data_IF_263442095272
#
_entry.id   IF_263442095272
#
_cell.length_a   1.000
_cell.length_b   1.000
_cell.length_c   1.000
_cell.angle_alpha   90.00
_cell.angle_beta   90.00
_cell.angle_gamma   90.00
#
_symmetry.space_group_name_H-M   'P 1'
#
loop_
_entity.id
_entity.type
_entity.pdbx_description
1 polymer ?
#
# COMPACT_ATOMS: atom_id res chain seq x y z
N UNK A 1 -8.54 5.61 16.21
CA UNK A 1 -7.71 4.81 17.36
C UNK A 1 -6.40 4.18 17.01
N UNK A 2 -6.42 2.87 16.01
CA UNK A 2 -5.32 1.98 15.36
C UNK A 2 -4.12 2.76 14.85
N UNK A 3 -3.46 4.35 14.41
CA UNK A 3 -2.72 4.67 14.23
C UNK A 3 -2.03 5.77 15.11
N UNK A 4 -2.85 6.05 16.12
CA UNK A 4 -2.46 6.36 17.42
C UNK A 4 -1.74 5.30 18.34
N UNK A 5 -2.40 4.07 18.03
CA UNK A 5 -1.95 3.28 19.27
C UNK A 5 -0.75 2.34 18.84
N UNK A 6 -0.66 2.38 17.41
CA UNK A 6 0.56 1.84 16.51
C UNK A 6 1.56 3.39 17.22
N UNK A 7 1.31 4.33 17.28
CA UNK A 7 2.54 4.76 17.60
C UNK A 7 2.70 4.82 19.15
N UNK A 8 1.89 4.66 19.82
CA UNK A 8 2.06 4.77 21.25
C UNK A 8 2.71 3.17 21.57
N UNK A 9 2.79 2.24 20.73
CA UNK A 9 3.29 0.99 21.14
C UNK A 9 5.12 1.31 20.50
N UNK A 10 5.71 2.25 19.99
CA UNK A 10 7.10 2.38 19.43
C UNK A 10 7.59 2.76 21.27
N UNK A 11 7.43 2.84 22.43
CA UNK A 11 7.59 2.98 23.41
C UNK A 11 7.77 3.75 24.18
N UNK A 12 8.91 4.10 25.28
CA UNK A 12 8.85 5.33 25.57
C UNK A 12 10.40 5.97 24.56
N UNK A 13 10.28 7.19 23.96
CA UNK A 13 11.44 7.29 23.43
C UNK A 13 12.02 8.87 23.66
N UNK A 14 13.29 9.03 23.17
CA UNK A 14 14.15 9.90 23.73
C UNK A 14 14.35 10.68 22.39
N UNK A 15 13.83 12.45 22.52
CA UNK A 15 13.91 13.41 21.64
C UNK A 15 15.72 13.27 21.21
N UNK A 16 16.27 13.32 19.74
CA UNK A 16 17.26 13.30 19.21
C UNK A 16 18.31 12.03 19.05
N UNK A 17 18.10 11.36 19.92
CA UNK A 17 18.36 9.92 20.71
C UNK A 17 17.87 8.66 19.80
N UNK A 18 16.70 8.51 20.01
CA UNK A 18 15.88 7.32 19.33
C UNK A 18 15.58 7.33 17.93
N UNK A 19 15.99 5.98 17.97
CA UNK A 19 15.46 5.40 16.20
C UNK A 19 14.88 4.73 16.49
N UNK A 20 13.84 4.72 15.11
CA UNK A 20 12.45 3.80 14.71
C UNK A 20 12.52 3.35 13.81
N UNK A 21 12.23 1.93 13.16
CA UNK A 21 11.68 1.76 11.74
C UNK A 21 10.42 2.12 11.48
N UNK A 22 10.42 3.34 10.83
CA UNK A 22 9.20 4.16 10.31
C UNK A 22 8.27 2.92 9.38
N UNK A 23 8.54 1.66 8.67
CA UNK A 23 8.31 1.11 7.64
C UNK A 23 8.00 -0.35 8.73
N UNK A 24 8.89 -1.18 9.29
CA UNK A 24 8.35 -1.91 9.99
C UNK A 24 7.70 -2.09 11.58
N UNK A 25 7.62 -0.66 12.25
CA UNK A 25 7.12 -0.33 13.31
C UNK A 25 5.67 0.52 13.16
N UNK A 26 5.53 0.83 12.19
CA UNK A 26 4.33 1.55 11.67
C UNK A 26 3.58 1.18 10.54
N UNK A 27 4.28 1.47 9.46
CA UNK A 27 3.30 1.76 7.79
C UNK A 27 2.95 0.47 7.83
N UNK A 28 3.58 -0.62 7.75
CA UNK A 28 2.94 -1.81 7.65
C UNK A 28 2.08 -2.67 8.67
N UNK A 29 2.03 -2.24 9.46
CA UNK A 29 0.86 -2.72 10.21
C UNK A 29 -0.56 -2.09 10.44
N UNK A 30 -0.72 -0.62 9.52
CA UNK A 30 -1.75 0.11 8.97
C UNK A 30 -2.84 -1.19 8.35
N UNK A 31 -2.66 -1.21 7.00
CA UNK A 31 -3.52 -1.61 6.19
C UNK A 31 -3.23 -3.53 6.23
N UNK A 32 -2.66 -4.12 7.19
CA UNK A 32 -2.63 -4.86 7.94
C UNK A 32 -4.00 -5.02 8.86
N UNK A 33 -4.22 -4.55 9.83
CA UNK A 33 -4.92 -3.82 10.77
C UNK A 33 -5.97 -3.92 10.01
N UNK A 34 -6.07 -3.22 8.62
CA UNK A 34 -7.65 -2.39 8.14
C UNK A 34 -7.79 -3.42 7.04
N UNK A 35 -7.40 -4.13 7.00
CA UNK A 35 -8.03 -5.18 5.88
C UNK A 35 -8.39 -6.13 6.66
N UNK A 36 -8.08 -7.07 7.68
CA UNK A 36 -8.26 -8.13 8.35
C UNK A 36 -10.12 -7.65 9.10
N UNK A 37 -9.36 -6.11 10.09
CA UNK A 37 -10.61 -5.98 10.32
C UNK A 37 -12.16 -5.63 9.46
N UNK A 38 -11.66 -5.16 7.91
CA UNK A 38 -12.82 -5.39 7.17
C UNK A 38 -12.76 -6.66 6.90
N UNK A 39 -12.39 -7.62 6.81
CA UNK A 39 -12.95 -8.76 6.19
C UNK A 39 -13.20 -9.57 7.81
N UNK A 40 -13.12 -9.03 9.07
CA UNK A 40 -13.76 -10.28 10.06
C UNK A 40 -12.61 -11.19 10.78
N UNK A 41 -11.69 -10.95 10.56
CA UNK A 41 -10.95 -11.71 10.80
C UNK A 41 -10.21 -11.29 12.10
N UNK A 42 -9.67 -12.36 12.74
CA UNK A 42 -9.46 -12.49 14.19
C UNK A 42 -8.03 -11.74 14.40
N UNK A 43 -7.85 -10.73 15.51
CA UNK A 43 -6.83 -9.78 15.95
C UNK A 43 -5.35 -10.50 15.84
N UNK A 44 -5.24 -11.86 16.37
CA UNK A 44 -3.94 -12.52 16.48
C UNK A 44 -3.49 -13.45 15.48
N UNK A 45 -4.21 -12.90 13.87
CA UNK A 45 -3.87 -13.57 12.99
C UNK A 45 -2.93 -12.35 12.03
N UNK A 46 -2.54 -11.27 12.43
CA UNK A 46 -2.12 -10.14 12.02
C UNK A 46 -0.56 -10.53 11.45
N UNK A 47 0.20 -11.43 12.31
CA UNK A 47 1.51 -11.78 11.80
C UNK A 47 1.31 -12.85 10.82
N UNK A 48 0.17 -13.46 10.73
CA UNK A 48 -0.11 -14.35 9.67
C UNK A 48 0.41 -13.53 8.57
N UNK A 49 -0.77 -12.88 8.07
CA UNK A 49 -1.05 -12.03 7.20
C UNK A 49 0.09 -10.95 6.44
N UNK A 50 0.62 -10.46 7.54
CA UNK A 50 2.02 -10.17 7.64
C UNK A 50 2.84 -11.42 6.38
N UNK A 51 3.36 -12.17 6.88
CA UNK A 51 4.41 -13.42 6.62
C UNK A 51 3.79 -13.60 5.10
N UNK A 52 2.26 -13.82 5.40
CA UNK A 52 2.12 -14.64 3.78
C UNK A 52 1.92 -13.76 2.74
N UNK A 53 2.07 -12.05 2.89
CA UNK A 53 2.42 -10.86 1.99
C UNK A 53 3.85 -10.91 1.96
N UNK A 54 4.87 -11.00 2.61
CA UNK A 54 5.82 -11.08 2.14
C UNK A 54 6.33 -12.15 1.51
N UNK A 55 5.97 -13.63 1.64
CA UNK A 55 6.39 -14.74 1.28
C UNK A 55 5.70 -14.73 -0.02
N UNK A 56 4.39 -14.02 -0.27
CA UNK A 56 4.11 -13.89 -1.86
C UNK A 56 4.61 -12.87 -2.74
N UNK A 57 5.03 -11.68 -2.16
CA UNK A 57 5.55 -10.51 -2.98
C UNK A 57 6.88 -10.45 -2.93
N UNK A 58 7.65 -10.76 -1.88
CA UNK A 58 9.03 -10.82 -1.73
C UNK A 58 10.07 -12.16 -2.30
N UNK A 59 9.73 -12.74 -1.06
CA UNK A 59 10.46 -14.19 -0.99
C UNK A 59 10.10 -15.00 -2.62
N UNK A 60 9.27 -15.22 -3.24
CA UNK A 60 9.15 -15.18 -4.62
C UNK A 60 10.10 -14.95 -5.91
N UNK A 61 10.27 -13.29 -5.30
CA UNK A 61 11.49 -12.44 -5.88
C UNK A 61 12.57 -12.67 -5.84
N UNK A 62 13.12 -13.11 -4.71
CA UNK A 62 14.13 -13.97 -3.59
C UNK A 62 15.04 -15.41 -4.41
N UNK A 63 13.72 -16.43 -4.37
CA UNK A 63 13.22 -17.36 -4.47
C UNK A 63 12.88 -18.44 -5.62
N UNK A 64 12.47 -18.07 -6.62
CA UNK A 64 11.56 -18.76 -7.69
C UNK A 64 10.97 -20.05 -7.54
N UNK A 65 9.55 -20.00 -6.68
CA UNK A 65 8.94 -21.74 -6.73
C UNK A 65 8.76 -22.20 -5.60
N UNK A 66 9.30 -21.47 -4.59
CA UNK A 66 8.84 -21.43 -3.40
C UNK A 66 6.88 -21.28 -2.98
N UNK A 67 5.92 -21.93 -2.70
CA UNK A 67 4.67 -22.18 -2.67
C UNK A 67 3.57 -22.09 -1.71
N UNK A 68 4.55 -22.73 -0.58
CA UNK A 68 4.56 -23.06 0.40
C UNK A 68 3.32 -21.99 1.43
N UNK A 69 3.57 -20.79 1.04
CA UNK A 69 2.83 -19.83 1.83
C UNK A 69 1.43 -19.83 1.34
N UNK A 70 0.85 -19.80 -0.03
CA UNK A 70 -0.10 -19.86 -0.82
C UNK A 70 -1.00 -21.09 -0.92
N UNK A 71 -0.70 -22.09 -0.14
CA UNK A 71 -1.61 -23.32 0.19
C UNK A 71 -1.95 -23.05 1.46
N UNK A 72 -1.11 -22.62 2.41
CA UNK A 72 -1.46 -22.17 4.16
C UNK A 72 -2.28 -21.76 4.34
N UNK A 73 -2.10 -20.25 3.06
CA UNK A 73 -2.87 -19.17 3.05
C UNK A 73 -4.53 -19.49 2.97
N UNK A 74 -4.62 -20.71 1.45
CA UNK A 74 -5.81 -20.36 1.15
C UNK A 74 -6.30 -21.74 1.94
N UNK A 75 -6.06 -22.76 2.72
CA UNK A 75 -6.93 -23.35 4.12
C UNK A 75 -7.22 -22.51 4.95
N UNK A 76 -6.13 -21.62 5.62
CA UNK A 76 -6.90 -20.58 6.44
C UNK A 76 -7.81 -20.04 5.99
N UNK A 77 -7.76 -19.88 4.60
CA UNK A 77 -9.28 -18.81 4.28
C UNK A 77 -10.28 -19.33 3.94
N UNK A 78 -9.83 -20.76 3.58
CA UNK A 78 -11.23 -21.53 4.05
C UNK A 78 -12.26 -21.63 4.86
N UNK A 79 -10.71 -22.29 6.03
CA UNK A 79 -11.76 -22.45 7.52
C UNK A 79 -12.33 -21.24 7.92
N UNK A 80 -11.48 -19.96 7.64
CA UNK A 80 -12.71 -19.00 7.92
C UNK A 80 -13.90 -18.67 6.90
N UNK A 81 -13.86 -18.66 5.89
CA UNK A 81 -15.06 -18.82 4.74
C UNK A 81 -16.37 -19.99 5.47
N UNK A 82 -15.59 -20.78 5.79
CA UNK A 82 -16.81 -21.82 6.91
C UNK A 82 -17.36 -21.36 8.33
N UNK A 83 -16.46 -20.76 8.62
CA UNK A 83 -16.87 -20.11 9.91
C UNK A 83 -18.01 -19.20 10.20
N UNK A 84 -17.51 -18.17 8.84
CA UNK A 84 -18.23 -16.52 8.23
C UNK A 84 -19.66 -17.13 7.95
N UNK A 85 -20.00 -18.64 7.61
CA UNK A 85 -21.02 -19.40 6.70
C UNK A 85 -21.80 -20.06 8.26
N UNK A 86 -21.27 -20.67 9.44
CA UNK A 86 -22.17 -20.77 10.23
C UNK A 86 -22.36 -19.30 11.28
N UNK A 87 -21.29 -18.65 11.28
CA UNK A 87 -21.52 -17.31 12.10
C UNK A 87 -21.64 -16.11 11.41
N UNK A 88 -22.34 -16.11 10.62
CA UNK A 88 -22.46 -14.62 9.65
C UNK A 88 -22.35 -13.21 10.26
N UNK A 89 -21.78 -12.39 10.07
CA UNK A 89 -21.35 -11.13 10.50
C UNK A 89 -21.18 -9.57 10.10
N UNK A 90 -21.31 -9.05 10.49
CA UNK A 90 -21.32 -7.54 9.39
C UNK A 90 -20.12 -7.24 9.23
N UNK A 91 -19.40 -8.05 8.40
CA UNK A 91 -17.74 -7.73 7.39
C UNK A 91 -18.32 -8.10 5.97
N UNK A 92 -17.06 -7.92 5.51
CA UNK A 92 -16.77 -8.24 4.55
C UNK A 92 -16.78 -9.63 3.61
N UNK A 93 -16.38 -10.32 4.47
CA UNK A 93 -16.17 -12.12 4.02
C UNK A 93 -17.94 -12.44 3.77
N UNK A 94 -18.57 -12.05 4.87
CA UNK A 94 -20.03 -12.12 4.76
C UNK A 94 -20.63 -11.90 4.15
N UNK A 95 -20.50 -10.60 4.12
CA UNK A 95 -20.99 -9.69 2.26
C UNK A 95 -20.62 -10.37 1.24
N UNK A 96 -19.62 -10.69 0.90
CA UNK A 96 -19.08 -11.33 -0.55
C UNK A 96 -19.98 -12.75 -0.91
N UNK A 97 -20.09 -13.43 0.30
CA UNK A 97 -20.86 -15.08 0.39
C UNK A 97 -22.40 -14.73 0.08
N UNK A 98 -22.67 -13.80 0.44
CA UNK A 98 -24.26 -13.38 -0.31
C UNK A 98 -24.10 -12.81 -1.60
N UNK A 99 -23.47 -12.05 -2.05
CA UNK A 99 -23.37 -11.23 -3.50
C UNK A 99 -23.55 -12.06 -4.56
N UNK A 100 -24.50 -12.04 -5.37
CA UNK A 100 -25.02 -12.49 -6.82
C UNK A 100 -24.83 -11.66 -7.85
N UNK A 101 -23.86 -12.35 -8.55
CA UNK A 101 -23.31 -11.83 -10.12
C UNK A 101 -24.31 -12.46 -11.49
N UNK A 102 -25.02 -11.90 -11.84
CA UNK A 102 -26.03 -12.45 -12.74
C UNK A 102 -27.20 -13.56 -12.31
N UNK A 103 -27.39 -13.35 -11.03
CA UNK A 103 -28.09 -14.21 -10.48
C UNK A 103 -27.65 -15.89 -10.03
N UNK A 104 -25.72 -15.31 -10.41
CA UNK A 104 -25.42 -16.85 -9.65
C UNK A 104 -24.87 -16.55 -8.68
N UNK A 105 -24.81 -17.54 -7.51
CA UNK A 105 -23.79 -17.54 -6.05
C UNK A 105 -22.82 -17.87 -6.63
N UNK A 106 -22.10 -16.92 -5.67
CA UNK A 106 -20.83 -16.79 -5.34
C UNK A 106 -19.90 -18.15 -4.78
N UNK A 107 -19.42 -19.37 -5.77
CA UNK A 107 -18.51 -20.31 -4.63
C UNK A 107 -17.61 -19.93 -3.72
N UNK A 108 -17.60 -20.76 -2.27
CA UNK A 108 -16.23 -20.67 -1.50
C UNK A 108 -15.01 -20.27 -2.68
N UNK A 109 -14.95 -21.00 -3.38
CA UNK A 109 -13.76 -20.55 -4.40
C UNK A 109 -13.09 -19.37 -4.81
N UNK A 110 -14.49 -18.89 -5.51
CA UNK A 110 -14.68 -17.32 -5.65
C UNK A 110 -14.67 -16.53 -4.93
N UNK A 111 -15.21 -16.71 -3.63
CA UNK A 111 -14.71 -15.76 -2.27
C UNK A 111 -13.64 -15.76 -1.93
N UNK A 112 -12.86 -16.85 -1.86
CA UNK A 112 -11.69 -17.50 -1.23
C UNK A 112 -10.58 -16.65 -2.35
N UNK A 113 -10.92 -16.77 -3.32
CA UNK A 113 -9.85 -15.58 -4.62
C UNK A 113 -9.89 -14.56 -4.36
N UNK A 114 -11.54 -13.82 -4.30
CA UNK A 114 -11.41 -12.33 -3.63
C UNK A 114 -10.60 -12.23 -2.16
N UNK A 115 -11.03 -12.64 -1.49
CA UNK A 115 -9.90 -12.50 -0.09
C UNK A 115 -9.04 -12.37 -0.34
N UNK A 116 -8.18 -13.27 -1.13
CA UNK A 116 -6.41 -13.15 -1.09
C UNK A 116 -6.40 -12.36 -2.24
N UNK A 117 -6.83 -11.61 -2.75
CA UNK A 117 -6.84 -10.83 -4.01
C UNK A 117 -6.73 -9.31 -2.58
N UNK A 118 -7.38 -9.33 -2.00
CA UNK A 118 -8.03 -8.03 -1.11
C UNK A 118 -6.68 -7.99 -0.37
N UNK A 119 -6.26 -9.23 -0.09
CA UNK A 119 -5.26 -9.48 1.36
C UNK A 119 -3.78 -8.68 -0.06
N UNK A 120 -3.12 -9.33 -0.87
CA UNK A 120 -1.87 -9.28 -1.44
C UNK A 120 -1.93 -7.44 -2.22
N UNK A 121 -3.62 -7.42 -2.53
CA UNK A 121 -3.47 -5.85 -3.50
C UNK A 121 -3.72 -4.96 -2.07
N UNK A 122 -3.88 -4.91 -1.37
CA UNK A 122 -4.24 -4.18 -0.38
C UNK A 122 -3.15 -3.84 0.75
N UNK A 123 -2.80 -4.90 1.20
CA UNK A 123 -1.32 -4.61 1.98
C UNK A 123 -0.19 -3.92 1.76
N UNK A 124 0.59 -4.75 0.54
CA UNK A 124 2.04 -4.22 0.67
C UNK A 124 2.12 -2.74 -0.34
N UNK A 125 1.26 -2.47 -1.10
CA UNK A 125 0.90 -1.28 -1.85
C UNK A 125 1.03 -0.21 -1.23
N UNK A 126 -0.13 -0.16 -0.31
CA UNK A 126 -0.51 0.66 0.94
C UNK A 126 0.94 1.24 2.01
N UNK A 127 1.19 0.15 2.37
CA UNK A 127 2.63 0.24 3.12
C UNK A 127 3.63 0.84 2.15
N UNK A 128 3.97 0.18 1.36
CA UNK A 128 4.90 0.85 0.17
C UNK A 128 4.76 2.65 0.86
N UNK A 129 3.49 3.03 -0.05
CA UNK A 129 2.85 4.05 0.00
C UNK A 129 3.35 5.20 1.41
N UNK A 130 2.70 4.85 2.10
CA UNK A 130 2.84 5.15 3.32
C UNK A 130 4.58 5.17 4.14
N UNK A 131 5.04 4.00 3.86
CA UNK A 131 6.81 3.67 4.02
C UNK A 131 7.01 5.27 2.97
N UNK A 132 7.06 5.28 1.68
CA UNK A 132 7.53 5.96 0.79
C UNK A 132 7.24 7.89 1.11
N UNK A 133 6.12 7.87 1.40
CA UNK A 133 5.77 9.59 1.77
C UNK A 133 6.79 9.39 3.23
N UNK A 134 6.81 9.19 4.31
CA UNK A 134 7.75 9.32 5.19
C UNK A 134 9.21 9.01 4.83
N UNK A 135 9.47 8.32 3.99
CA UNK A 135 10.45 8.38 3.47
C UNK A 135 11.05 10.03 3.12
N UNK A 136 10.23 10.35 2.26
CA UNK A 136 10.29 12.22 1.43
C UNK A 136 10.26 13.09 2.47
N UNK A 137 9.45 13.00 3.36
CA UNK A 137 9.67 13.48 5.06
C UNK A 137 10.85 13.73 5.43
N UNK A 138 11.23 12.69 5.75
CA UNK A 138 13.02 12.22 6.89
C UNK A 138 13.62 13.10 5.67
N UNK A 139 13.67 13.99 4.40
CA UNK A 139 14.89 14.14 3.71
C UNK A 139 14.37 15.55 3.58
N UNK A 140 12.99 16.23 3.58
CA UNK A 140 12.82 17.70 2.98
C UNK A 140 11.84 18.03 4.35
N UNK A 141 12.33 18.28 5.29
CA UNK A 141 12.03 19.06 6.76
C UNK A 141 10.94 20.47 6.29
N UNK A 142 11.21 20.65 4.19
CA UNK A 142 10.43 21.67 4.14
C UNK A 142 9.08 21.66 3.75
N UNK A 143 8.81 20.21 3.63
CA UNK A 143 7.62 19.84 2.97
C UNK A 143 6.86 18.99 4.72
N UNK A 144 8.01 18.95 4.70
CA UNK A 144 7.27 18.17 6.80
C UNK A 144 6.85 19.53 7.57
N UNK A 145 7.54 20.59 7.00
CA UNK A 145 6.91 22.06 8.22
C UNK A 145 5.71 22.26 7.57
N UNK A 146 5.95 22.51 6.11
CA UNK A 146 4.41 23.20 4.90
C UNK A 146 2.89 22.34 5.66
N UNK A 147 3.26 20.47 6.18
CA UNK A 147 2.48 19.88 6.10
C UNK A 147 2.04 20.09 7.96
N UNK A 148 2.56 20.64 8.68
CA UNK A 148 2.20 20.84 9.99
C UNK A 148 2.05 22.42 9.92
N UNK A 149 2.23 22.96 9.28
CA UNK A 149 1.80 24.68 9.12
C UNK A 149 0.10 24.87 8.53
N UNK A 150 -0.08 24.20 7.52
CA UNK A 150 -1.10 24.04 6.78
C UNK A 150 -1.52 22.88 6.57
N UNK A 151 -2.91 22.36 7.60
CA UNK A 151 -3.28 20.90 7.27
C UNK A 151 -4.15 20.72 6.28
N UNK A 152 -4.73 21.83 5.53
CA UNK A 152 -5.52 21.88 4.62
C UNK A 152 -4.50 21.41 2.65
N UNK A 153 -3.30 21.84 3.18
CA UNK A 153 -2.02 20.96 2.06
C UNK A 153 -2.35 19.33 1.54
N UNK A 154 -2.56 19.34 3.11
CA UNK A 154 -2.77 17.21 3.00
C UNK A 154 -3.71 16.81 1.72
N UNK A 155 -4.41 17.33 1.52
CA UNK A 155 -5.14 17.15 0.35
C UNK A 155 -4.48 16.71 -0.82
N UNK A 156 -3.40 17.90 -1.08
CA UNK A 156 -2.85 17.85 -2.49
C UNK A 156 -1.46 17.35 -2.37
N UNK A 157 -1.01 17.26 -1.56
CA UNK A 157 0.45 16.65 -0.86
C UNK A 157 0.27 14.93 -1.16
N UNK A 158 -0.65 14.78 -0.81
CA UNK A 158 -1.36 13.09 -0.96
C UNK A 158 -1.06 12.44 -2.19
N UNK A 159 -1.89 13.43 -2.91
CA UNK A 159 -1.98 12.76 -4.38
C UNK A 159 -0.81 13.50 -5.53
N UNK A 160 0.05 14.04 -4.77
CA UNK A 160 1.36 14.84 -5.14
C UNK A 160 2.33 13.25 -4.56
N UNK A 161 2.51 12.51 -3.23
CA UNK A 161 3.53 11.40 -2.95
C UNK A 161 2.57 10.24 -3.77
N UNK A 162 1.02 9.90 -3.89
CA UNK A 162 0.88 9.08 -4.85
C UNK A 162 1.18 9.43 -6.43
N UNK A 163 1.51 10.41 -7.12
CA UNK A 163 2.42 10.56 -8.39
C UNK A 163 3.90 9.95 -8.43
N UNK A 164 4.65 10.81 -6.87
CA UNK A 164 6.21 11.13 -7.14
C UNK A 164 6.23 9.78 -6.81
N UNK A 165 5.86 8.56 -6.03
CA UNK A 165 6.08 7.24 -5.38
C UNK A 165 5.46 6.57 -5.56
N UNK A 166 4.44 6.45 -6.56
CA UNK A 166 3.97 5.54 -7.33
C UNK A 166 4.53 4.10 -6.77
N UNK A 167 3.49 2.91 -6.36
CA UNK A 167 4.76 1.92 -5.88
C UNK A 167 4.68 0.74 -6.62
N UNK A 168 3.71 0.84 -7.90
CA UNK A 168 3.08 -0.47 -9.01
C UNK A 168 3.47 -0.25 -10.15
N UNK A 169 4.62 -1.07 -10.79
CA UNK A 169 4.72 -1.45 -11.86
C UNK A 169 3.83 -2.63 -12.35
N UNK A 170 2.59 -2.76 -13.47
CA UNK A 170 1.67 -4.06 -13.77
C UNK A 170 2.37 -3.99 -15.27
N UNK A 171 2.01 -5.57 -15.81
CA UNK A 171 2.09 -5.72 -16.57
C UNK A 171 0.64 -6.67 -17.64
N UNK A 172 0.79 -6.86 -18.95
CA UNK A 172 -0.21 -6.98 -19.84
C UNK A 172 -0.26 -7.75 -21.03
N UNK A 173 -0.74 -8.91 -21.17
CA UNK A 173 -0.64 -9.61 -22.47
C UNK A 173 -1.30 -9.11 -23.60
N UNK A 174 -0.66 -9.31 -24.77
CA UNK A 174 -1.03 -8.64 -25.64
C UNK A 174 -2.14 -9.72 -26.35
N UNK A 175 -3.37 -9.30 -26.39
CA UNK A 175 -4.60 -10.12 -26.75
C UNK A 175 -4.81 -10.65 -28.24
N UNK A 176 -3.81 -10.00 -29.27
CA UNK A 176 -3.57 -10.05 -30.45
C UNK A 176 -2.23 -9.43 -31.06
N UNK A 177 -2.45 -9.94 -32.26
CA UNK A 177 -1.47 -9.27 -33.09
C UNK A 177 -1.51 -7.84 -33.18
N UNK A 178 -0.62 -7.00 -32.80
CA UNK A 178 -1.04 -5.89 -32.69
C UNK A 178 0.15 -4.86 -33.33
N UNK A 179 -0.32 -3.32 -34.26
CA UNK A 179 0.61 -2.24 -33.98
C UNK A 179 0.34 -1.18 -32.93
N UNK A 180 1.34 -0.78 -32.29
CA UNK A 180 1.01 0.56 -31.26
C UNK A 180 2.12 1.47 -31.48
N UNK A 181 1.40 2.52 -32.65
CA UNK A 181 2.46 3.62 -33.13
C UNK A 181 3.83 3.12 -33.33
N UNK A 182 3.43 1.83 -34.12
CA UNK A 182 4.75 1.54 -35.28
C UNK A 182 5.64 0.68 -34.23
N UNK A 183 5.54 -0.05 -33.27
CA UNK A 183 6.09 -0.61 -32.48
C UNK A 183 5.02 -1.91 -32.80
N UNK A 184 5.26 -3.28 -33.50
CA UNK A 184 4.54 -4.70 -33.74
C UNK A 184 4.86 -5.33 -32.11
N UNK A 185 3.31 -5.65 -31.79
CA UNK A 185 3.39 -6.56 -30.74
C UNK A 185 2.61 -7.95 -31.52
N UNK A 186 2.74 -8.62 -30.82
CA UNK A 186 2.44 -10.15 -30.76
C UNK A 186 1.39 -10.63 -30.27
N UNK A 187 0.78 -11.32 -30.04
CA UNK A 187 -0.24 -12.44 -29.37
C UNK A 187 0.97 -12.83 -28.30
N UNK A 188 0.03 -12.68 -26.79
CA UNK A 188 1.25 -13.20 -25.45
C UNK A 188 2.42 -12.00 -25.43
N UNK A 189 2.63 -11.63 -26.28
CA UNK A 189 3.77 -10.33 -25.93
C UNK A 189 3.96 -10.20 -24.14
N UNK A 190 4.29 -9.74 -23.44
CA UNK A 190 4.03 -9.05 -21.99
C UNK A 190 4.88 -7.26 -22.38
N UNK A 191 3.82 -6.93 -21.83
CA UNK A 191 3.60 -5.09 -22.22
C UNK A 191 3.61 -4.17 -20.24
N UNK A 192 5.02 -3.87 -20.49
CA UNK A 192 4.72 -3.31 -18.97
C UNK A 192 4.25 -1.89 -18.94
N UNK A 193 3.07 -1.55 -17.79
CA UNK A 193 2.77 -0.39 -17.41
C UNK A 193 3.57 0.31 -16.20
N UNK A 194 4.86 1.07 -16.51
CA UNK A 194 5.34 1.49 -15.27
C UNK A 194 4.87 3.11 -14.76
N UNK A 195 3.38 2.30 -13.89
CA UNK A 195 2.91 4.10 -13.23
C UNK A 195 3.85 4.99 -12.67
N UNK A 196 5.30 4.62 -12.43
CA UNK A 196 6.31 5.57 -11.47
C UNK A 196 6.48 6.71 -12.77
N UNK A 197 7.08 5.58 -13.96
CA UNK A 197 7.36 6.61 -15.41
C UNK A 197 6.15 7.33 -15.60
N UNK A 198 4.88 6.93 -16.36
CA UNK A 198 4.23 7.48 -16.67
C UNK A 198 3.47 8.72 -15.35
N UNK A 199 4.09 9.00 -14.13
CA UNK A 199 3.99 10.20 -13.47
C UNK A 199 4.78 11.12 -13.69
N UNK A 200 5.70 10.68 -14.16
CA UNK A 200 6.84 11.35 -14.81
C UNK A 200 6.87 12.12 -16.12
N UNK A 201 5.73 11.82 -16.45
CA UNK A 201 5.74 12.19 -18.24
C UNK A 201 6.02 13.96 -18.25
N UNK A 202 6.89 14.06 -18.82
CA UNK A 202 6.90 15.88 -19.25
C UNK A 202 5.80 16.24 -20.26
N UNK A 203 5.53 15.62 -20.69
CA UNK A 203 3.69 16.00 -21.44
C UNK A 203 2.49 16.22 -20.39
N UNK A 204 2.75 15.31 -19.32
CA UNK A 204 1.41 15.11 -18.68
C UNK A 204 1.65 16.22 -17.11
N UNK A 205 2.72 16.37 -16.78
CA UNK A 205 3.26 17.39 -15.58
C UNK A 205 4.10 18.02 -15.93
N UNK A 206 4.21 19.20 -15.71
CA UNK A 206 4.89 20.38 -15.45
C UNK A 206 5.83 20.19 -14.29
N UNK A 207 7.36 20.57 -14.73
CA UNK A 207 8.85 19.58 -13.39
C UNK A 207 8.38 18.17 -13.26
N UNK A 208 8.22 17.77 -13.56
CA UNK A 208 7.87 15.87 -13.46
C UNK A 208 8.77 15.01 -12.42
N UNK A 209 9.79 15.51 -12.26
CA UNK A 209 10.93 15.17 -11.41
C UNK A 209 10.94 16.06 -10.20
N UNK A 210 10.07 16.93 -9.87
CA UNK A 210 10.22 17.73 -8.71
C UNK A 210 8.86 17.29 -7.80
N UNK A 211 8.86 17.02 -6.46
CA UNK A 211 8.13 17.11 -5.61
C UNK A 211 7.28 18.21 -5.22
N UNK A 212 5.95 18.61 -5.40
CA UNK A 212 5.23 20.15 -5.22
C UNK A 212 4.25 19.59 -4.10
N UNK A 213 4.57 19.86 -2.84
CA UNK A 213 3.57 19.67 -1.88
C UNK A 213 2.00 20.24 -2.48
N UNK A 214 1.80 21.14 -2.42
CA UNK A 214 0.67 21.76 -2.99
C UNK A 214 0.36 21.77 -4.75
N UNK A 215 1.06 21.28 -5.41
CA UNK A 215 0.32 20.57 -6.69
C UNK A 215 -1.05 20.41 -7.37
N UNK A 216 -1.40 21.75 -7.66
CA UNK A 216 -2.90 21.59 -8.25
C UNK A 216 -3.36 20.40 -9.37
N UNK A 217 -3.19 20.60 -10.13
CA UNK A 217 -3.60 19.95 -11.97
C UNK A 217 -2.20 18.43 -11.31
N UNK A 218 -2.84 17.09 -10.93
CA UNK A 218 -2.42 16.10 -10.63
C UNK A 218 -3.05 15.10 -11.04
N UNK A 219 -3.22 14.36 -12.14
CA UNK A 219 -4.10 13.18 -12.63
C UNK A 219 -3.08 12.15 -12.67
N UNK A 220 -2.35 12.10 -11.87
CA UNK A 220 -1.52 10.83 -11.72
C UNK A 220 -1.99 9.30 -11.90
N UNK A 221 -1.28 8.11 -12.72
CA UNK A 221 -1.96 7.22 -12.83
C UNK A 221 -1.33 6.38 -11.88
N UNK A 222 -1.01 6.35 -10.38
CA UNK A 222 -0.67 5.30 -9.66
C UNK A 222 -1.89 4.29 -8.96
N UNK A 223 -3.00 4.61 -9.31
CA UNK A 223 -4.10 3.49 -8.76
C UNK A 223 -4.66 3.11 -10.55
N UNK A 224 -3.62 3.33 -11.68
CA UNK A 224 -3.97 2.48 -12.67
C UNK A 224 -4.94 3.73 -13.50
N UNK A 225 -5.67 2.86 -14.60
CA UNK A 225 -6.85 3.48 -15.30
C UNK A 225 -7.75 2.63 -15.83
N UNK A 226 -8.72 2.85 -16.62
CA UNK A 226 -9.49 2.20 -17.18
C UNK A 226 -10.70 1.27 -16.18
N UNK A 227 -11.04 0.45 -16.86
CA UNK A 227 -11.52 -1.04 -16.18
C UNK A 227 -11.00 -1.70 -15.36
N UNK A 228 -9.34 -1.72 -15.21
CA UNK A 228 -8.84 -2.46 -13.81
C UNK A 228 -8.41 -1.45 -12.64
N UNK A 229 -8.83 -0.19 -12.89
CA UNK A 229 -8.70 1.18 -11.95
C UNK A 229 -8.98 0.68 -10.46
N UNK A 230 -8.13 0.84 -9.78
CA UNK A 230 -7.82 0.45 -8.02
C UNK A 230 -9.44 0.84 -7.93
N UNK A 231 -9.73 -0.44 -7.24
CA UNK A 231 -11.33 -0.67 -6.41
C UNK A 231 -10.82 0.43 -5.09
N UNK A 232 -9.78 -0.50 -4.46
CA UNK A 232 -9.62 0.46 -2.77
C UNK A 232 -8.85 1.61 -2.72
N UNK A 233 -9.21 2.92 -4.47
CA UNK A 233 -8.37 3.88 -4.55
C UNK A 233 -8.38 4.71 -3.43
N UNK A 234 -9.96 5.05 -2.47
CA UNK A 234 -10.38 5.72 -1.54
C UNK A 234 -9.74 5.44 -0.35
N UNK A 235 -10.04 4.29 0.24
CA UNK A 235 -9.55 3.36 1.07
C UNK A 235 -8.26 3.57 1.39
N UNK A 236 -7.40 3.68 0.80
CA UNK A 236 -5.94 3.92 0.51
C UNK A 236 -5.59 5.25 0.34
N UNK A 237 -6.33 6.30 -0.61
CA UNK A 237 -6.13 7.42 0.05
C UNK A 237 -6.02 8.15 1.38
N UNK A 238 -7.95 7.59 2.30
CA UNK A 238 -7.86 7.54 3.77
C UNK A 238 -6.85 7.31 4.96
N UNK A 239 -6.00 5.95 4.40
CA UNK A 239 -5.12 5.56 4.76
C UNK A 239 -3.71 6.39 4.88
N UNK A 240 -3.67 6.25 3.69
CA UNK A 240 -1.80 7.40 3.49
C UNK A 240 -2.31 8.44 4.55
N UNK A 241 -3.52 9.72 4.21
CA UNK A 241 -3.75 10.71 4.95
C UNK A 241 -3.60 10.36 6.19
N UNK A 242 -4.61 9.59 7.22
CA UNK A 242 -4.55 9.69 8.46
C UNK A 242 -2.85 8.96 8.94
N UNK A 243 -2.18 8.00 8.07
CA UNK A 243 -1.13 7.40 8.73
C UNK A 243 0.03 8.78 8.44
N UNK A 244 -0.15 9.76 7.54
CA UNK A 244 1.11 10.64 7.62
C UNK A 244 0.68 11.50 8.34
N UNK A 245 -0.61 12.44 8.48
CA UNK A 245 -0.70 13.10 9.91
C UNK A 245 -0.62 12.91 10.83
N UNK A 246 -0.76 11.84 11.42
CA UNK A 246 -0.82 11.04 12.89
C UNK A 246 0.64 11.03 13.25
N UNK A 247 1.70 10.17 12.52
CA UNK A 247 2.80 10.64 12.20
C UNK A 247 3.56 12.09 12.24
N UNK A 248 3.08 12.47 11.62
CA UNK A 248 3.87 14.35 11.24
C UNK A 248 3.73 14.97 13.17
N UNK A 249 2.20 14.62 13.35
CA UNK A 249 1.50 15.46 14.36
C UNK A 249 2.40 14.85 15.74
N UNK A 250 2.43 13.31 15.57
CA UNK A 250 3.58 12.89 16.92
C UNK A 250 5.10 13.13 17.05
N UNK A 251 5.54 13.30 15.64
CA UNK A 251 6.92 13.24 15.37
C UNK A 251 7.09 15.03 14.30
N UNK A 252 6.90 15.98 15.48
CA UNK A 252 7.55 16.91 14.37
C UNK A 252 8.07 17.41 13.79
N UNK A 253 9.44 16.65 13.98
CA UNK A 253 11.14 16.59 13.52
C UNK A 253 11.57 15.44 13.84
N UNK A 254 11.66 14.56 12.45
CA UNK A 254 12.85 13.77 12.18
C UNK A 254 13.04 13.94 11.31
N UNK A 255 14.14 12.80 11.12
CA UNK A 255 15.26 12.76 9.58
C UNK A 255 16.15 11.14 9.59
N UNK A 256 16.39 10.74 8.09
CA UNK A 256 16.96 9.62 8.45
C UNK A 256 18.16 9.34 9.21
N UNK A 257 18.24 8.44 9.50
CA UNK A 257 19.27 7.54 10.70
C UNK A 257 20.15 6.90 9.74
N UNK A 258 19.99 6.15 9.08
CA UNK A 258 20.54 5.31 8.26
C UNK A 258 20.53 4.85 6.78
N UNK A 259 21.05 3.38 6.15
CA UNK A 259 20.47 2.98 5.02
C UNK A 259 19.29 2.79 4.94
N UNK A 260 18.06 2.75 3.82
CA UNK A 260 16.31 2.93 3.46
C UNK A 260 17.03 1.17 2.76
N UNK A 261 16.45 0.13 3.37
CA UNK A 261 16.33 -0.99 2.41
C UNK A 261 14.69 -1.10 1.33
N UNK A 262 14.95 -1.45 0.10
CA UNK A 262 13.69 -1.06 -0.51
C UNK A 262 13.56 -2.50 -0.98
N UNK A 263 12.04 -2.50 -0.89
CA UNK A 263 11.71 -3.79 -1.84
C UNK A 263 12.51 -4.34 -3.26
N UNK A 264 11.95 -5.17 -3.51
CA UNK A 264 12.55 -5.80 -5.02
C UNK A 264 11.42 -6.05 -5.69
N UNK A 265 10.99 -6.13 -7.50
CA UNK A 265 10.08 -6.54 -7.74
C UNK A 265 9.04 -5.64 -8.39
N UNK A 266 8.39 -6.17 -8.57
CA UNK A 266 6.53 -5.06 -9.29
C UNK A 266 6.17 -3.73 -7.99
N UNK A 267 6.56 -4.17 -7.08
CA UNK A 267 5.97 -3.06 -6.41
C UNK A 267 7.10 -2.68 -5.11
N UNK A 268 7.18 -1.27 -5.13
CA UNK A 268 8.47 -0.35 -5.03
C UNK A 268 8.03 0.10 -3.78
N UNK A 269 8.82 0.42 -2.41
CA UNK A 269 8.63 0.84 -1.32
C UNK A 269 9.86 0.44 -0.23
N UNK A 270 9.60 1.17 0.88
CA UNK A 270 11.08 1.08 1.72
C UNK A 270 10.70 -0.19 2.94
N UNK A 271 11.49 -1.32 3.00
CA UNK A 271 11.23 -2.26 3.68
C UNK A 271 12.09 -1.95 4.83
N UNK A 272 12.96 -1.03 5.19
CA UNK A 272 13.31 -0.82 6.68
C UNK A 272 13.85 0.60 6.13
N UNK A 273 13.31 1.70 7.44
CA UNK A 273 12.70 2.84 7.26
C UNK A 273 13.43 3.40 8.30
N UNK A 274 15.03 3.34 8.84
CA UNK A 274 15.21 3.62 9.75
C UNK A 274 15.13 5.41 9.88
N UNK A 275 14.36 6.01 11.02
CA UNK A 275 14.34 7.54 11.25
C UNK A 275 14.71 7.96 12.78
N UNK A 276 15.59 8.76 12.92
CA UNK A 276 16.17 9.74 14.28
C UNK A 276 14.34 10.47 14.41
N UNK A 277 13.79 10.15 15.40
CA UNK A 277 13.19 10.95 16.46
C UNK A 277 13.77 12.41 16.64
N UNK A 278 13.59 13.58 16.36
CA UNK A 278 14.24 14.72 17.05
C UNK A 278 13.17 15.81 17.56
N UNK A 279 12.08 15.81 17.86
CA UNK A 279 11.32 16.39 18.42
C UNK A 279 9.88 15.25 18.83
N UNK A 280 9.06 15.32 19.92
CA UNK A 280 7.84 14.30 20.32
C UNK A 280 6.84 15.54 21.05
N UNK A 281 5.72 15.31 19.99
CA UNK A 281 4.60 15.99 20.44
C UNK A 281 3.88 15.29 21.69
N UNK A 282 3.30 16.11 22.85
CA UNK A 282 3.19 15.80 24.13
C UNK A 282 1.26 15.83 24.46
#
# INVERSE_FOLDING_TARGET
MLFRSLLDRLGPLTEGESIIDAAQQYAQHIPVSVIRQMLGFPEQDEELFRRFVHDVLERIAEEPGTRDGMEELGHYIYDQIQDHRANPRDDLTSYLMGVKIDGIEMTDEIVGGMIILLLIAGIDTTWSAIGSSLWHLAQHPEDHQRLLDDPDVMTFALEEFLRAYAPVTMARLVAKDTDFHGCPMKKDDWVLLPFPAANRDPHAFEDPDKFIVDRQENRHAAFGLGIHRCIGSNLARLELKVAIEEFVKRFPRFELAGDVRWSVGQIRGPRQLPVRVLDIAR
#
